data_IF_849133060626
#
_entry.id   IF_849133060626
#
_cell.length_a   1.000
_cell.length_b   1.000
_cell.length_c   1.000
_cell.angle_alpha   90.00
_cell.angle_beta   90.00
_cell.angle_gamma   90.00
#
_symmetry.space_group_name_H-M   'P 1'
#
loop_
_entity.id
_entity.type
_entity.pdbx_description
1 polymer ?
#
# COMPACT_ATOMS: atom_id res chain seq x y z
N UNK A 1 0.35 15.62 8.88
CA UNK A 1 0.62 13.81 8.51
C UNK A 1 2.35 14.99 8.40
N UNK A 2 3.18 13.95 8.94
CA UNK A 2 4.88 14.33 8.28
C UNK A 2 4.53 13.69 7.03
N UNK A 3 5.11 14.48 6.12
CA UNK A 3 5.36 13.88 4.75
C UNK A 3 6.55 13.31 4.58
N UNK A 4 7.25 12.64 5.42
CA UNK A 4 8.74 12.11 5.43
C UNK A 4 8.80 10.75 5.51
N UNK A 5 7.90 9.99 5.51
CA UNK A 5 7.61 8.87 5.12
C UNK A 5 6.31 8.08 3.54
N UNK A 6 6.59 8.64 3.01
CA UNK A 6 5.67 8.55 1.65
C UNK A 6 7.17 7.59 0.71
N UNK A 7 6.71 5.80 0.66
CA UNK A 7 7.44 5.45 -0.28
C UNK A 7 6.88 5.49 -1.40
N UNK A 8 7.88 5.98 -2.63
CA UNK A 8 7.27 6.03 -3.94
C UNK A 8 7.73 4.55 -4.79
N UNK A 9 6.73 3.66 -5.31
CA UNK A 9 7.10 2.98 -6.23
C UNK A 9 8.10 2.96 -6.94
N UNK A 10 9.08 1.88 -6.76
CA UNK A 10 9.97 1.53 -8.08
C UNK A 10 9.30 1.41 -9.45
N UNK A 11 10.49 1.91 -10.05
CA UNK A 11 9.67 1.83 -11.42
C UNK A 11 10.07 -0.34 -11.86
N UNK A 12 11.17 -1.04 -11.00
CA UNK A 12 11.37 -2.25 -11.04
C UNK A 12 11.09 -2.93 -10.54
N UNK A 13 9.45 -2.44 -9.17
CA UNK A 13 9.06 -3.43 -8.36
C UNK A 13 7.89 -3.63 -8.85
N UNK A 14 7.07 -4.79 -9.27
CA UNK A 14 5.44 -4.60 -9.00
C UNK A 14 4.63 -4.35 -8.20
N UNK A 15 3.50 -4.02 -8.58
CA UNK A 15 2.46 -3.40 -7.51
C UNK A 15 2.32 -4.46 -6.37
N UNK A 16 2.84 -6.04 -6.53
CA UNK A 16 2.47 -6.60 -5.28
C UNK A 16 3.43 -6.47 -4.37
N UNK A 17 4.95 -6.50 -4.89
CA UNK A 17 6.14 -6.19 -4.24
C UNK A 17 6.06 -5.26 -3.44
N UNK A 18 5.45 -3.77 -4.52
CA UNK A 18 5.43 -2.83 -3.51
C UNK A 18 4.08 -2.65 -2.38
N UNK A 19 2.99 -3.68 -2.70
CA UNK A 19 2.29 -3.50 -1.15
C UNK A 19 3.19 -4.41 -0.27
N UNK A 20 3.52 -5.77 -0.53
CA UNK A 20 3.83 -6.71 0.28
C UNK A 20 4.95 -5.92 0.87
N UNK A 21 5.72 -5.18 0.90
CA UNK A 21 7.08 -4.04 1.61
C UNK A 21 6.56 -3.59 2.25
N UNK A 22 5.01 -2.50 1.96
CA UNK A 22 4.37 -1.73 2.96
C UNK A 22 3.65 -2.72 3.71
N UNK A 23 3.25 -3.63 4.04
CA UNK A 23 2.36 -4.35 4.91
C UNK A 23 3.49 -5.39 5.64
N UNK A 24 4.52 -5.44 5.35
CA UNK A 24 5.52 -5.93 6.17
C UNK A 24 5.79 -4.73 6.86
N UNK A 25 6.35 -3.60 6.24
CA UNK A 25 6.79 -2.08 7.21
C UNK A 25 5.64 -2.16 8.21
N UNK A 26 4.42 -2.02 7.99
CA UNK A 26 3.52 -1.47 8.79
C UNK A 26 3.56 -1.91 9.95
N UNK A 27 3.16 -4.08 9.61
CA UNK A 27 3.69 -4.67 10.77
C UNK A 27 4.88 -4.63 11.57
N UNK A 28 6.10 -4.08 11.04
CA UNK A 28 7.01 -4.07 12.05
C UNK A 28 7.55 -2.87 12.69
N UNK A 29 6.74 -2.22 12.34
CA UNK A 29 6.72 -0.63 12.71
C UNK A 29 5.52 0.06 14.01
N UNK A 30 4.50 -1.51 13.68
CA UNK A 30 2.98 -0.75 14.35
C UNK A 30 2.50 0.53 13.83
N UNK A 31 2.51 0.66 12.70
CA UNK A 31 2.37 2.05 12.46
C UNK A 31 1.52 2.18 10.46
N UNK A 32 0.67 2.76 10.15
CA UNK A 32 0.07 3.23 9.25
C UNK A 32 1.94 3.50 8.03
N UNK A 33 1.82 2.62 7.11
CA UNK A 33 2.69 3.45 6.49
C UNK A 33 1.87 3.87 4.97
N UNK A 34 2.60 4.87 4.52
CA UNK A 34 1.83 5.47 2.95
C UNK A 34 2.93 5.00 1.95
N UNK A 35 2.47 5.19 1.35
CA UNK A 35 2.83 4.72 -0.34
C UNK A 35 2.55 5.67 -1.48
N UNK A 36 3.49 5.61 -2.81
CA UNK A 36 2.74 6.79 -3.54
C UNK A 36 2.70 5.58 -4.89
N UNK A 37 2.02 5.45 -5.83
CA UNK A 37 1.78 4.66 -7.29
C UNK A 37 1.18 5.58 -8.42
N UNK A 38 2.04 6.30 -9.20
CA UNK A 38 1.54 7.10 -10.50
C UNK A 38 1.35 8.86 -10.07
N UNK A 39 1.81 8.91 -8.79
CA UNK A 39 1.15 10.34 -8.11
C UNK A 39 0.05 10.10 -7.03
N UNK A 40 -0.99 8.69 -6.89
CA UNK A 40 -1.54 8.57 -6.44
C UNK A 40 -0.96 8.33 -4.86
N UNK A 41 -1.39 8.28 -3.77
CA UNK A 41 -1.20 7.93 -2.37
C UNK A 41 -1.93 7.23 -1.58
N UNK A 42 -1.28 5.90 -1.16
CA UNK A 42 -2.27 4.98 -0.17
C UNK A 42 -1.45 4.93 1.02
N UNK A 43 -2.41 3.94 1.73
CA UNK A 43 -1.94 3.29 3.22
C UNK A 43 -2.26 2.32 3.53
N UNK A 44 -1.39 1.76 4.00
CA UNK A 44 -1.65 -0.09 4.51
C UNK A 44 -1.05 0.41 6.34
N UNK A 45 -2.28 -0.36 6.97
CA UNK A 45 -2.00 0.04 8.42
C UNK A 45 -1.53 -1.94 8.75
N UNK A 46 -1.45 -1.90 10.06
CA UNK A 46 -0.44 -3.02 10.86
C UNK A 46 -1.37 -4.25 11.02
N UNK A 47 -3.01 -3.77 10.56
CA UNK A 47 -4.21 -4.75 10.50
C UNK A 47 -4.61 -5.29 9.31
N UNK A 48 -3.77 -4.69 8.07
CA UNK A 48 -3.79 -5.19 6.55
C UNK A 48 -2.70 -6.52 7.06
N UNK A 49 -3.30 -7.95 8.05
CA UNK A 49 -2.49 -9.11 8.37
C UNK A 49 -2.37 -9.98 6.91
N UNK A 50 -2.42 -9.72 5.73
CA UNK A 50 -1.88 -9.84 4.29
C UNK A 50 -1.51 -9.37 3.09
N UNK A 51 -0.89 -9.61 2.21
CA UNK A 51 -1.22 -8.68 0.81
C UNK A 51 -2.25 -8.80 0.41
N UNK A 52 -2.69 -9.78 0.20
CA UNK A 52 -4.02 -9.79 -0.60
C UNK A 52 -5.10 -8.65 0.31
N UNK A 53 -5.10 -8.34 1.41
CA UNK A 53 -5.97 -7.41 2.27
C UNK A 53 -5.83 -5.83 1.91
N UNK A 54 -4.49 -5.92 1.77
CA UNK A 54 -3.49 -4.25 1.41
C UNK A 54 -3.91 -4.16 -0.20
N UNK A 55 -4.17 -4.97 -1.12
CA UNK A 55 -3.94 -4.68 -2.60
C UNK A 55 -5.57 -4.54 -2.37
N UNK A 56 -6.69 -5.83 -2.12
CA UNK A 56 -7.81 -5.42 -1.82
C UNK A 56 -8.44 -3.82 -1.54
N UNK A 57 -7.81 -3.30 -0.88
CA UNK A 57 -8.08 -1.59 -0.09
C UNK A 57 -7.21 -1.32 -1.22
N UNK A 58 -6.37 -1.38 -1.99
CA UNK A 58 -5.83 -0.65 -3.16
C UNK A 58 -6.84 -0.58 -3.99
N UNK A 59 -7.02 -2.14 -4.59
CA UNK A 59 -8.31 -1.64 -5.73
C UNK A 59 -9.48 -1.32 -5.09
N UNK A 60 -10.13 -1.37 -4.12
CA UNK A 60 -11.24 -0.63 -3.73
C UNK A 60 -11.00 1.18 -3.54
N UNK A 61 -9.76 1.29 -3.29
CA UNK A 61 -9.74 2.76 -3.28
C UNK A 61 -9.67 3.74 -4.54
N UNK A 62 -8.98 2.82 -5.48
CA UNK A 62 -9.56 3.43 -6.47
C UNK A 62 -10.81 3.26 -7.71
N UNK A 63 -11.74 2.61 -6.95
CA UNK A 63 -13.08 1.56 -7.49
C UNK A 63 -13.14 1.13 -8.52
N UNK A 64 -12.14 0.19 -8.54
CA UNK A 64 -11.56 -0.86 -9.19
C UNK A 64 -12.56 -2.33 -8.80
N UNK A 65 -12.42 -2.49 -7.66
CA UNK A 65 -13.49 -3.75 -7.54
C UNK A 65 -15.08 -3.17 -7.64
N UNK A 66 -15.52 -4.34 -8.48
CA UNK A 66 -16.59 -4.66 -9.11
C UNK A 66 -16.93 -4.15 -10.66
N UNK A 67 -15.81 -3.82 -11.34
CA UNK A 67 -16.19 -3.38 -12.50
C UNK A 67 -15.84 -5.07 -13.12
N UNK A 68 -17.24 -5.38 -13.45
CA UNK A 68 -17.88 -6.67 -14.05
C UNK A 68 -17.43 -6.44 -15.64
#
# INVERSE_FOLDING_TARGET
MSPDEVHDKSPNESVGEFFAWMAKKARLDGKIIYGRINGLVYSVGPEDENIDQAIDKFLDSLGLKGID
#
